data_IF_039041371706
#
_entry.id   IF_039041371706
#
_cell.length_a   1.000
_cell.length_b   1.000
_cell.length_c   1.000
_cell.angle_alpha   90.00
_cell.angle_beta   90.00
_cell.angle_gamma   90.00
#
_symmetry.space_group_name_H-M   'P 1'
#
loop_
_entity.id
_entity.type
_entity.pdbx_description
1 polymer ?
#
# COMPACT_ATOMS: atom_id res chain seq x y z
N UNK A 1 11.55 -5.52 17.43
CA UNK A 1 12.70 -6.21 16.80
C UNK A 1 13.98 -6.78 18.01
N UNK A 2 14.09 -5.75 19.19
CA UNK A 2 14.47 -6.11 20.48
C UNK A 2 13.90 -7.50 21.15
N UNK A 3 12.69 -7.42 20.86
CA UNK A 3 11.59 -8.40 21.82
C UNK A 3 11.99 -9.56 21.56
N UNK A 4 11.71 -9.55 19.87
CA UNK A 4 11.81 -11.08 19.34
C UNK A 4 13.07 -12.09 18.86
N UNK A 5 14.48 -10.63 19.12
CA UNK A 5 15.64 -11.38 19.38
C UNK A 5 15.92 -11.43 21.09
N UNK A 6 15.62 -11.29 21.87
CA UNK A 6 15.69 -11.73 22.88
C UNK A 6 14.68 -12.80 23.48
N UNK A 7 13.70 -12.73 23.10
CA UNK A 7 12.56 -14.55 22.89
C UNK A 7 12.99 -15.51 22.40
N UNK A 8 13.97 -15.14 21.05
CA UNK A 8 14.34 -16.71 20.64
C UNK A 8 15.38 -16.27 20.53
N UNK A 9 16.60 -16.41 21.03
CA UNK A 9 18.08 -16.17 20.91
C UNK A 9 18.24 -17.42 20.23
N UNK A 10 18.96 -17.23 18.66
CA UNK A 10 19.40 -18.01 18.03
C UNK A 10 19.03 -19.53 17.69
N UNK A 11 17.52 -19.52 17.50
CA UNK A 11 16.99 -21.33 17.75
C UNK A 11 16.29 -21.13 16.12
N UNK A 12 16.16 -20.01 15.59
CA UNK A 12 15.20 -20.07 14.55
C UNK A 12 16.11 -20.59 13.41
N UNK A 13 15.23 -21.65 12.47
CA UNK A 13 15.59 -22.06 11.51
C UNK A 13 15.78 -21.30 10.47
N UNK A 14 16.85 -20.60 9.86
CA UNK A 14 16.62 -19.84 9.00
C UNK A 14 16.67 -20.43 7.27
N UNK A 15 15.89 -20.88 6.56
CA UNK A 15 15.84 -21.54 5.40
C UNK A 15 15.83 -20.31 4.15
N UNK A 16 17.30 -20.53 3.29
CA UNK A 16 17.27 -19.45 2.44
C UNK A 16 16.81 -19.53 1.16
N UNK A 17 16.17 -20.93 1.23
CA UNK A 17 15.42 -20.95 -0.54
C UNK A 17 14.26 -21.62 0.08
N UNK A 18 13.12 -22.25 0.17
CA UNK A 18 11.65 -22.58 0.43
C UNK A 18 11.02 -22.83 -0.90
N UNK A 19 10.33 -23.99 -0.88
CA UNK A 19 9.60 -24.30 -2.41
C UNK A 19 8.10 -23.74 -1.77
N UNK A 20 8.00 -22.06 -2.47
CA UNK A 20 6.46 -21.51 -2.48
C UNK A 20 6.01 -21.96 -3.34
N UNK A 21 4.50 -22.00 -3.01
CA UNK A 21 3.48 -21.94 -4.15
C UNK A 21 3.34 -20.93 -4.94
N UNK A 22 3.29 -20.64 -5.96
CA UNK A 22 3.20 -19.55 -6.59
C UNK A 22 2.07 -18.42 -6.30
N UNK A 23 0.98 -18.92 -5.51
CA UNK A 23 -0.10 -18.19 -4.64
C UNK A 23 1.05 -17.30 -3.03
N UNK A 24 1.64 -18.13 -2.31
CA UNK A 24 2.91 -17.07 -1.35
C UNK A 24 3.88 -16.28 -2.14
N UNK A 25 4.41 -16.65 -3.02
CA UNK A 25 5.36 -15.83 -3.41
C UNK A 25 4.31 -14.97 -4.01
N UNK A 26 3.25 -14.84 -4.75
CA UNK A 26 2.70 -13.63 -5.42
C UNK A 26 2.17 -12.60 -4.41
N UNK A 27 1.78 -13.56 -2.60
CA UNK A 27 1.13 -12.39 -2.35
C UNK A 27 2.21 -11.66 -1.24
N UNK A 28 3.91 -12.44 -1.38
CA UNK A 28 5.03 -11.99 -0.66
C UNK A 28 5.74 -10.46 -1.37
N UNK A 29 5.34 -11.30 -3.09
CA UNK A 29 5.39 -10.11 -4.27
C UNK A 29 4.36 -8.80 -4.05
N UNK A 30 3.41 -8.68 -3.82
CA UNK A 30 2.64 -7.78 -3.55
C UNK A 30 2.52 -7.28 -2.03
N UNK A 31 3.15 -7.82 -0.81
CA UNK A 31 2.72 -6.64 0.31
C UNK A 31 3.94 -5.95 0.02
N UNK A 32 5.63 -6.41 -0.68
CA UNK A 32 6.43 -5.87 -1.03
C UNK A 32 6.04 -5.08 -1.74
N UNK A 33 5.51 -4.85 -2.55
CA UNK A 33 4.86 -3.90 -3.46
C UNK A 33 4.02 -2.80 -2.97
N UNK A 34 3.43 -3.24 -2.40
CA UNK A 34 2.18 -2.07 -1.07
C UNK A 34 2.95 -1.44 -0.17
N UNK A 35 4.21 -1.85 0.36
CA UNK A 35 5.20 -1.12 1.16
C UNK A 35 5.95 0.25 0.47
N UNK A 36 6.22 0.07 -0.91
CA UNK A 36 6.36 1.18 -2.08
C UNK A 36 5.57 1.63 -2.61
N UNK A 37 4.20 1.41 -2.36
CA UNK A 37 3.25 2.32 -3.03
C UNK A 37 2.73 3.72 -2.78
N UNK A 38 3.30 4.56 -2.57
CA UNK A 38 2.87 5.94 -2.46
C UNK A 38 3.03 6.56 -3.40
N UNK A 39 3.12 6.40 -5.16
CA UNK A 39 3.10 7.39 -6.15
C UNK A 39 1.88 7.94 -6.05
N UNK A 40 0.60 7.98 -6.12
CA UNK A 40 -0.09 8.59 -5.46
C UNK A 40 -0.17 9.85 -4.92
N UNK A 41 1.00 10.04 -4.03
CA UNK A 41 0.96 11.27 -2.63
C UNK A 41 2.01 12.04 -3.52
N UNK A 42 3.18 11.61 -4.83
CA UNK A 42 4.01 12.42 -5.09
C UNK A 42 3.38 13.59 -5.96
N UNK A 43 2.40 13.69 -6.93
CA UNK A 43 1.92 14.77 -7.04
C UNK A 43 1.19 15.69 -6.38
N UNK A 44 1.07 15.55 -4.84
CA UNK A 44 0.76 16.66 -3.94
C UNK A 44 1.75 17.12 -3.40
N UNK A 45 2.71 16.18 -3.06
CA UNK A 45 4.04 16.89 -2.77
C UNK A 45 4.66 17.64 -3.60
N UNK A 46 4.84 17.28 -4.97
CA UNK A 46 5.70 18.12 -5.89
C UNK A 46 4.78 19.52 -5.89
N UNK A 47 3.76 19.25 -5.79
CA UNK A 47 2.83 20.84 -5.87
C UNK A 47 3.16 21.49 -4.81
N UNK A 48 3.37 21.12 -3.33
CA UNK A 48 3.50 22.20 -2.10
C UNK A 48 5.39 22.38 -1.65
N UNK A 49 6.04 21.86 -2.94
CA UNK A 49 7.45 22.38 -3.06
C UNK A 49 7.95 23.71 -3.34
N UNK A 50 8.88 24.17 -2.47
CA UNK A 50 9.09 25.38 -2.55
C UNK A 50 10.29 25.60 -4.54
N UNK A 51 10.74 24.28 -4.62
CA UNK A 51 11.07 24.33 -5.82
C UNK A 51 11.10 22.76 -6.69
N UNK A 52 10.29 22.77 -7.44
CA UNK A 52 9.90 21.93 -7.77
C UNK A 52 10.89 20.65 -8.54
N UNK A 53 11.79 21.62 -9.01
CA UNK A 53 12.92 21.23 -9.68
C UNK A 53 14.05 20.02 -8.81
N UNK A 54 13.94 19.87 -7.73
CA UNK A 54 14.39 19.04 -6.47
C UNK A 54 14.06 18.02 -6.34
N UNK A 55 12.79 17.90 -7.02
CA UNK A 55 12.31 16.50 -6.78
C UNK A 55 13.29 14.77 -6.89
N UNK A 56 13.74 15.01 -8.00
CA UNK A 56 14.65 13.56 -8.15
C UNK A 56 16.20 13.37 -7.07
N UNK A 57 16.22 14.75 -6.68
CA UNK A 57 16.84 14.19 -4.87
C UNK A 57 16.12 13.41 -4.01
N UNK A 58 14.67 14.61 -4.00
CA UNK A 58 13.87 14.33 -2.46
C UNK A 58 13.79 12.77 -3.19
N UNK A 59 13.35 12.18 -4.25
CA UNK A 59 13.06 10.71 -4.15
C UNK A 59 14.24 9.46 -4.07
N UNK A 60 15.54 10.13 -4.15
CA UNK A 60 16.89 9.73 -4.35
C UNK A 60 16.84 9.01 -2.67
N UNK A 61 16.91 10.12 -2.10
CA UNK A 61 16.83 9.98 -0.72
C UNK A 61 15.63 9.16 0.06
N UNK A 62 14.48 9.13 -0.26
CA UNK A 62 13.55 8.71 0.42
C UNK A 62 13.57 7.39 0.02
N UNK A 63 14.04 7.04 -1.22
CA UNK A 63 14.31 5.42 -1.72
C UNK A 63 15.47 5.11 -1.10
N UNK A 64 16.45 5.55 -0.87
CA UNK A 64 17.55 5.02 -0.35
C UNK A 64 17.20 4.49 0.87
N UNK A 65 16.56 5.45 1.71
CA UNK A 65 16.10 5.44 3.40
C UNK A 65 15.01 4.66 3.53
N UNK A 66 13.89 4.42 2.66
CA UNK A 66 13.25 3.82 2.86
C UNK A 66 13.59 1.99 2.34
N UNK A 67 14.62 2.04 1.50
CA UNK A 67 15.35 0.64 1.29
C UNK A 67 15.97 -0.14 2.10
N UNK A 68 17.01 1.00 2.81
CA UNK A 68 17.89 0.44 3.74
C UNK A 68 17.36 -0.14 5.12
N UNK A 69 16.05 0.86 5.70
CA UNK A 69 15.45 1.02 6.56
C UNK A 69 14.12 -1.27 6.74
N UNK A 70 13.47 -1.13 5.26
CA UNK A 70 12.96 -2.09 5.21
C UNK A 70 13.82 -3.06 5.11
N UNK A 71 14.84 -3.39 4.57
CA UNK A 71 15.99 -4.89 4.13
C UNK A 71 16.44 -4.99 5.78
N UNK A 72 16.93 -4.03 6.37
CA UNK A 72 17.74 -4.12 7.66
C UNK A 72 16.60 -4.64 8.36
N UNK A 73 14.95 -4.10 8.77
CA UNK A 73 14.05 -4.38 9.31
C UNK A 73 13.83 -5.69 9.34
N UNK A 74 13.62 -6.21 7.84
CA UNK A 74 13.30 -7.30 7.40
C UNK A 74 14.55 -8.62 7.67
N UNK A 75 15.55 -8.40 7.18
CA UNK A 75 16.44 -9.58 7.72
C UNK A 75 16.75 -9.85 9.37
N UNK A 76 16.74 -8.64 10.17
CA UNK A 76 16.71 -8.25 11.60
C UNK A 76 15.51 -9.37 12.23
N UNK A 77 14.38 -9.28 11.80
CA UNK A 77 13.27 -10.06 12.12
C UNK A 77 13.06 -11.43 11.49
N UNK A 78 13.94 -11.59 10.55
CA UNK A 78 13.91 -12.99 10.14
C UNK A 78 14.63 -13.63 10.37
N UNK A 79 16.18 -13.24 10.94
CA UNK A 79 17.24 -13.80 11.71
C UNK A 79 16.51 -14.65 13.70
N UNK A 80 15.50 -13.45 13.86
CA UNK A 80 15.28 -13.37 14.80
C UNK A 80 14.35 -14.21 15.41
N UNK A 81 13.52 -14.01 14.27
CA UNK A 81 12.44 -15.11 14.20
C UNK A 81 11.89 -16.49 13.50
N UNK A 82 12.86 -16.93 12.64
CA UNK A 82 12.92 -18.03 11.81
C UNK A 82 11.52 -17.82 10.80
N UNK A 83 11.03 -18.73 10.18
CA UNK A 83 10.23 -19.15 8.93
C UNK A 83 9.10 -18.50 9.77
N UNK A 84 8.38 -18.64 10.93
CA UNK A 84 7.09 -18.51 10.91
C UNK A 84 6.92 -17.21 12.24
N UNK A 85 7.24 -16.22 11.09
CA UNK A 85 6.70 -14.77 11.06
C UNK A 85 4.57 -14.81 11.01
N UNK A 86 4.69 -14.50 11.84
CA UNK A 86 3.41 -14.03 11.75
C UNK A 86 2.48 -12.71 11.02
N UNK A 87 1.79 -12.28 10.31
CA UNK A 87 1.32 -11.06 9.60
C UNK A 87 0.17 -10.74 10.22
N UNK A 88 0.48 -9.02 10.91
CA UNK A 88 1.38 -8.22 10.58
C UNK A 88 2.63 -8.64 11.80
N UNK A 89 3.85 -8.47 11.46
CA UNK A 89 5.16 -9.03 12.18
C UNK A 89 4.76 -8.66 13.64
N UNK A 90 4.00 -7.62 14.03
CA UNK A 90 3.81 -7.39 15.39
C UNK A 90 3.09 -8.38 16.13
N UNK A 91 2.75 -9.18 15.61
CA UNK A 91 2.07 -10.61 16.06
C UNK A 91 3.19 -11.38 16.51
N UNK A 92 4.14 -11.33 16.09
CA UNK A 92 5.33 -12.49 16.29
C UNK A 92 6.01 -12.18 17.73
N UNK A 93 6.14 -11.28 18.07
CA UNK A 93 6.09 -10.65 19.29
C UNK A 93 5.67 -11.79 20.53
N UNK A 94 6.20 -12.14 21.86
CA UNK A 94 5.32 -12.74 23.14
C UNK A 94 4.33 -12.11 23.44
N UNK A 95 3.35 -12.46 24.09
CA UNK A 95 2.16 -12.09 24.28
C UNK A 95 1.74 -10.73 24.77
N UNK A 96 2.89 -10.12 26.31
CA UNK A 96 2.93 -8.80 26.65
C UNK A 96 3.33 -8.30 25.72
N UNK A 97 4.49 -8.36 24.45
CA UNK A 97 5.25 -7.06 23.52
C UNK A 97 4.28 -7.29 22.16
N UNK A 98 3.59 -8.10 21.80
CA UNK A 98 3.01 -7.85 20.53
C UNK A 98 1.39 -7.04 21.11
N UNK A 99 0.86 -7.21 22.16
CA UNK A 99 -0.36 -6.14 22.81
C UNK A 99 0.59 -4.96 23.29
N UNK A 100 1.29 -4.64 23.98
CA UNK A 100 1.90 -3.52 23.85
C UNK A 100 2.03 -2.38 22.80
N UNK A 101 3.21 -3.34 21.32
CA UNK A 101 3.12 -2.61 20.30
C UNK A 101 2.24 -2.29 19.81
N UNK A 102 0.98 -3.55 19.93
CA UNK A 102 -0.19 -3.38 19.20
C UNK A 102 -1.15 -2.36 19.38
N UNK A 103 -0.87 -1.85 20.94
CA UNK A 103 -1.37 -0.69 21.57
C UNK A 103 -1.03 0.56 21.15
N UNK A 104 0.94 0.35 20.80
CA UNK A 104 1.38 1.40 20.81
C UNK A 104 1.18 1.92 19.15
N UNK A 105 1.00 0.86 18.51
CA UNK A 105 0.86 1.33 17.10
C UNK A 105 -0.84 2.07 16.64
N UNK A 106 -1.63 1.54 17.84
CA UNK A 106 -2.70 2.29 17.34
C UNK A 106 -3.47 3.32 18.27
N UNK A 107 -2.80 3.35 19.23
CA UNK A 107 -2.81 4.73 20.17
C UNK A 107 -1.91 5.78 20.16
N UNK A 108 -0.69 5.28 19.30
CA UNK A 108 0.44 6.43 19.42
C UNK A 108 0.31 6.49 18.13
N UNK A 109 -0.64 6.39 17.34
CA UNK A 109 -1.04 7.12 16.16
C UNK A 109 -0.31 6.89 14.90
N UNK A 110 0.42 5.60 14.36
CA UNK A 110 0.78 5.88 13.08
C UNK A 110 -0.74 5.01 12.24
N UNK A 111 -1.50 4.72 12.32
CA UNK A 111 -2.34 3.28 11.64
C UNK A 111 -4.14 4.94 11.72
N UNK A 112 -4.14 5.09 12.55
CA UNK A 112 -5.00 6.28 12.80
C UNK A 112 -4.96 7.49 11.89
N UNK A 113 -3.19 8.19 12.30
CA UNK A 113 -3.23 9.42 11.62
C UNK A 113 -2.99 9.00 9.94
N UNK A 114 -2.15 7.91 9.65
CA UNK A 114 -2.14 7.37 8.23
C UNK A 114 -3.53 7.18 7.93
N UNK A 115 -4.36 6.16 8.21
CA UNK A 115 -5.48 5.99 7.69
C UNK A 115 -6.53 7.76 7.96
N UNK A 116 -6.33 8.28 8.51
CA UNK A 116 -7.58 9.56 8.80
C UNK A 116 -6.83 10.29 7.72
N UNK A 117 -5.56 10.64 7.43
CA UNK A 117 -4.97 11.54 6.11
C UNK A 117 -5.39 10.77 5.17
N UNK A 118 -5.36 9.77 4.26
CA UNK A 118 -5.45 9.28 3.52
C UNK A 118 -7.17 9.40 3.28
N UNK A 119 -7.96 8.96 4.15
CA UNK A 119 -9.37 9.13 4.22
C UNK A 119 -9.59 10.82 3.84
N UNK A 120 -9.24 11.88 4.50
CA UNK A 120 -9.04 13.26 4.41
C UNK A 120 -8.76 13.49 3.15
N UNK A 121 -7.55 13.08 2.18
CA UNK A 121 -7.60 13.20 1.39
C UNK A 121 -8.51 13.25 0.24
N UNK A 122 -8.91 11.86 0.45
CA UNK A 122 -9.73 11.23 -0.09
C UNK A 122 -11.44 11.79 -0.20
N UNK A 123 -11.59 12.51 0.79
CA UNK A 123 -12.65 13.08 1.29
C UNK A 123 -12.56 14.50 0.19
N UNK A 124 -11.31 15.01 0.39
CA UNK A 124 -11.24 16.49 0.01
C UNK A 124 -11.14 16.25 -1.41
N UNK A 125 -10.44 15.40 -2.26
CA UNK A 125 -10.82 15.13 -3.46
C UNK A 125 -12.14 14.93 -3.93
N UNK A 126 -13.25 14.59 -3.85
CA UNK A 126 -14.24 13.79 -4.11
C UNK A 126 -15.48 15.19 -3.74
N UNK A 127 -14.82 16.11 -2.54
CA UNK A 127 -15.58 17.39 -1.84
C UNK A 127 -15.11 18.45 -3.58
N UNK A 128 -14.07 18.54 -3.78
CA UNK A 128 -13.36 19.32 -4.46
C UNK A 128 -13.78 18.90 -6.36
N UNK A 129 -13.85 17.75 -6.75
CA UNK A 129 -14.43 17.13 -7.91
C UNK A 129 -15.93 17.86 -8.16
N UNK A 130 -16.61 17.53 -6.90
CA UNK A 130 -18.34 17.64 -6.67
C UNK A 130 -18.38 19.38 -6.99
N UNK A 131 -17.92 19.96 -6.40
CA UNK A 131 -18.12 21.21 -6.34
C UNK A 131 -17.28 22.41 -7.15
N UNK A 132 -15.99 21.81 -7.64
CA UNK A 132 -15.53 22.80 -8.50
C UNK A 132 -16.19 23.27 -9.84
N UNK A 133 -16.30 24.71 -9.62
CA UNK A 133 -17.17 25.50 -10.96
C UNK A 133 -18.54 25.85 -9.96
N UNK A 134 -18.84 25.59 -8.84
CA UNK A 134 -20.11 25.82 -8.62
C UNK A 134 -20.08 27.36 -7.21
N UNK A 135 -21.25 27.99 -7.05
CA UNK A 135 -21.09 28.79 -6.11
C UNK A 135 -21.16 28.74 -4.71
N UNK A 136 -21.21 27.30 -4.57
CA UNK A 136 -21.43 26.46 -3.35
C UNK A 136 -19.91 26.34 -2.42
N UNK A 137 -19.22 26.55 -3.36
CA UNK A 137 -17.46 26.44 -3.10
C UNK A 137 -16.95 27.26 -2.28
N UNK A 138 -17.97 28.62 -2.56
CA UNK A 138 -16.91 29.72 -1.87
C UNK A 138 -18.12 30.14 -0.85
N UNK A 139 -19.54 30.15 -0.70
CA UNK A 139 -20.71 30.21 0.04
C UNK A 139 -20.88 29.36 1.28
N UNK A 140 -20.34 29.62 2.58
CA UNK A 140 -20.24 28.44 3.70
C UNK A 140 -21.67 29.07 4.28
N UNK A 141 -22.49 28.08 3.58
CA UNK A 141 -23.98 27.37 4.27
C UNK A 141 -23.46 26.55 4.80
N UNK A 142 -23.44 26.43 6.71
CA UNK A 142 -23.30 25.76 7.30
C UNK A 142 -24.05 23.87 7.12
N UNK A 143 -24.87 24.48 6.40
CA UNK A 143 -25.73 22.68 6.24
C UNK A 143 -25.61 22.13 4.69
N UNK A 144 -25.12 22.95 4.29
CA UNK A 144 -24.65 22.13 2.52
C UNK A 144 -23.31 21.40 2.63
N UNK A 145 -22.05 22.32 3.00
CA UNK A 145 -20.92 22.24 3.35
C UNK A 145 -20.93 21.06 4.23
N UNK A 146 -21.11 20.98 5.68
CA UNK A 146 -20.97 20.11 6.77
C UNK A 146 -21.65 19.12 6.41
N UNK A 147 -23.14 19.42 5.73
CA UNK A 147 -23.76 17.90 5.45
C UNK A 147 -23.06 17.24 4.67
N UNK A 148 -22.83 17.96 3.44
CA UNK A 148 -21.88 16.93 2.20
C UNK A 148 -20.70 16.03 2.40
N UNK A 149 -19.45 17.30 3.62
CA UNK A 149 -19.15 16.91 3.95
C UNK A 149 -18.71 15.52 4.75
N UNK A 150 -19.62 15.19 5.43
CA UNK A 150 -20.22 14.44 6.78
C UNK A 150 -20.53 13.04 6.40
N UNK A 151 -21.19 13.67 5.07
CA UNK A 151 -21.86 12.44 3.90
C UNK A 151 -21.04 11.43 3.15
N UNK A 152 -19.96 12.78 2.37
CA UNK A 152 -18.69 11.93 2.02
C UNK A 152 -18.32 10.63 3.39
N UNK A 153 -17.88 12.00 4.17
CA UNK A 153 -16.74 10.64 4.79
C UNK A 153 -17.62 9.64 5.52
N UNK A 154 -18.70 9.63 5.81
CA UNK A 154 -19.64 8.47 6.58
C UNK A 154 -19.73 7.50 5.38
N UNK A 155 -19.87 7.84 4.32
CA UNK A 155 -19.87 7.06 2.82
C UNK A 155 -18.56 6.14 3.22
N UNK A 156 -17.45 6.59 2.89
CA UNK A 156 -16.29 6.66 2.70
C UNK A 156 -15.78 5.35 3.94
N UNK A 157 -16.01 6.20 4.94
CA UNK A 157 -15.93 5.22 6.45
C UNK A 157 -16.41 4.00 6.37
N UNK A 158 -17.78 3.83 6.09
CA UNK A 158 -18.72 2.91 5.98
C UNK A 158 -18.19 2.14 4.91
N UNK A 159 -17.64 2.35 3.93
CA UNK A 159 -17.68 0.97 2.64
C UNK A 159 -15.70 0.41 2.95
N UNK A 160 -15.24 1.26 3.46
CA UNK A 160 -14.12 0.70 4.19
C UNK A 160 -14.29 -0.01 5.35
N UNK A 161 -14.75 0.20 6.35
CA UNK A 161 -15.36 -1.01 7.43
C UNK A 161 -15.97 -2.60 6.70
N UNK A 162 -17.09 -2.01 5.91
CA UNK A 162 -17.43 -3.28 4.93
C UNK A 162 -16.80 -4.17 4.39
N UNK A 163 -15.38 -3.56 3.72
CA UNK A 163 -14.50 -4.08 2.95
C UNK A 163 -13.85 -4.56 4.06
N UNK A 164 -13.06 -4.40 5.11
CA UNK A 164 -12.79 -4.97 6.22
C UNK A 164 -13.23 -6.15 6.65
N UNK A 165 -14.32 -5.63 7.16
CA UNK A 165 -15.21 -6.99 7.44
C UNK A 165 -15.43 -8.32 6.66
N UNK A 166 -15.06 -7.89 5.33
CA UNK A 166 -15.34 -8.83 4.37
C UNK A 166 -14.20 -9.77 4.28
N UNK A 167 -13.40 -9.24 3.80
CA UNK A 167 -12.08 -10.37 4.19
C UNK A 167 -11.16 -9.91 5.28
N UNK A 168 -11.21 -11.63 5.79
CA UNK A 168 -10.69 -11.36 7.55
C UNK A 168 -9.31 -11.67 7.26
N UNK A 169 -8.69 -12.11 6.21
CA UNK A 169 -7.24 -12.41 5.88
C UNK A 169 -6.65 -10.65 5.54
N UNK A 170 -5.51 -10.36 6.43
CA UNK A 170 -5.13 -8.99 6.29
C UNK A 170 -3.74 -9.14 4.84
N UNK A 171 -3.12 -10.04 4.62
CA UNK A 171 -2.64 -10.13 3.53
C UNK A 171 -3.21 -10.14 2.19
N UNK A 172 -4.47 -11.16 2.34
CA UNK A 172 -5.06 -11.11 1.10
C UNK A 172 -5.90 -9.96 0.76
N UNK A 173 -6.50 -9.02 1.61
CA UNK A 173 -6.53 -7.38 1.65
C UNK A 173 -5.72 -6.81 0.59
N UNK A 174 -4.34 -7.07 1.50
CA UNK A 174 -3.16 -5.80 0.88
C UNK A 174 -2.90 -6.69 -0.50
N UNK A 175 -2.66 -7.49 -0.66
CA UNK A 175 -2.94 -7.93 -2.30
C UNK A 175 -3.51 -7.68 -2.98
N UNK A 176 -5.31 -7.72 -2.47
CA UNK A 176 -6.26 -7.16 -3.24
C UNK A 176 -6.31 -5.44 -3.92
N UNK A 177 -5.99 -4.69 -2.76
CA UNK A 177 -5.64 -3.49 -2.65
C UNK A 177 -4.30 -2.82 -3.90
N UNK A 178 -3.44 -3.84 -3.30
CA UNK A 178 -2.42 -3.85 -4.83
C UNK A 178 -2.29 -3.85 -6.00
N UNK A 179 -3.24 -4.89 -6.21
CA UNK A 179 -3.31 -5.48 -7.78
C UNK A 179 -4.34 -4.84 -8.17
N UNK A 180 -5.25 -4.20 -7.48
CA UNK A 180 -6.49 -3.14 -8.23
C UNK A 180 -5.56 -1.90 -8.73
N UNK A 181 -5.08 -1.33 -7.66
CA UNK A 181 -4.72 0.49 -7.62
C UNK A 181 -3.20 0.60 -7.66
N UNK A 182 -2.71 -0.38 -6.26
CA UNK A 182 -1.31 0.15 -6.72
C UNK A 182 -0.36 -0.67 -7.75
N UNK A 183 -0.61 -1.55 -8.72
CA UNK A 183 -0.60 -1.97 -10.43
C UNK A 183 -0.53 -1.06 -10.75
N UNK A 184 -2.02 -0.07 -10.94
CA UNK A 184 -1.78 0.66 -12.12
C UNK A 184 -1.02 2.37 -11.88
N UNK A 185 -0.68 2.49 -10.19
CA UNK A 185 -1.01 3.93 -9.43
C UNK A 185 1.14 3.66 -9.98
N UNK A 186 1.40 2.46 -9.62
CA UNK A 186 2.85 2.66 -9.45
C UNK A 186 3.84 2.47 -10.87
N UNK A 187 2.48 1.32 -11.69
CA UNK A 187 3.64 0.80 -12.59
C UNK A 187 3.00 1.50 -14.04
N UNK A 188 1.56 0.69 -13.89
CA UNK A 188 0.73 1.13 -15.25
C UNK A 188 0.87 2.45 -16.20
N UNK A 189 -0.02 3.34 -15.30
CA UNK A 189 0.20 5.07 -14.99
C UNK A 189 1.38 5.87 -15.51
N UNK A 190 2.24 5.55 -14.78
CA UNK A 190 3.58 6.06 -14.74
C UNK A 190 4.59 5.53 -16.13
N UNK A 191 4.74 4.16 -16.62
CA UNK A 191 4.88 3.69 -17.96
C UNK A 191 3.80 4.35 -18.83
N UNK A 192 2.57 4.63 -18.93
CA UNK A 192 1.28 5.68 -19.96
C UNK A 192 1.81 6.55 -20.10
N UNK A 193 2.24 7.26 -19.16
CA UNK A 193 2.76 8.95 -19.44
C UNK A 193 3.95 8.97 -19.51
N UNK A 194 5.19 8.68 -19.63
CA UNK A 194 6.39 8.45 -20.08
C UNK A 194 6.32 8.08 -21.85
N UNK A 195 4.85 7.29 -22.24
CA UNK A 195 4.97 6.64 -23.48
C UNK A 195 4.30 8.21 -23.93
N UNK A 196 3.26 8.20 -23.39
CA UNK A 196 2.64 9.35 -23.85
C UNK A 196 2.97 10.83 -24.16
N UNK A 197 4.01 11.30 -23.36
CA UNK A 197 4.60 12.81 -23.33
C UNK A 197 5.69 12.27 -24.15
N UNK A 198 6.35 11.28 -24.63
CA UNK A 198 7.48 11.25 -25.69
C UNK A 198 7.23 10.64 -26.82
N UNK A 199 5.59 10.48 -27.05
CA UNK A 199 5.31 9.64 -28.33
C UNK A 199 5.86 9.69 -29.91
N UNK A 200 6.68 10.92 -29.89
CA UNK A 200 7.28 11.50 -31.11
C UNK A 200 8.65 10.85 -31.14
N UNK A 201 9.34 10.32 -30.36
CA UNK A 201 10.72 10.32 -29.53
C UNK A 201 10.93 8.99 -29.57
N UNK A 202 9.96 7.71 -29.41
CA UNK A 202 10.34 6.50 -29.15
C UNK A 202 11.40 5.82 -29.80
N UNK A 203 11.64 6.26 -31.04
CA UNK A 203 13.00 5.35 -31.88
C UNK A 203 14.23 6.55 -32.29
N UNK A 204 14.15 8.20 -31.61
CA UNK A 204 14.93 8.58 -31.74
C UNK A 204 16.66 8.53 -31.47
N UNK A 205 16.63 7.85 -30.26
CA UNK A 205 18.10 7.84 -29.60
C UNK A 205 18.19 6.33 -29.04
N UNK A 206 18.88 5.74 -29.10
CA UNK A 206 19.07 4.46 -28.10
C UNK A 206 19.15 4.44 -26.93
N UNK A 207 19.27 5.23 -26.66
CA UNK A 207 18.69 5.95 -24.85
C UNK A 207 17.26 5.32 -25.20
N UNK A 208 16.74 6.10 -25.70
CA UNK A 208 15.12 6.59 -25.99
C UNK A 208 14.53 5.11 -26.31
N UNK A 209 14.84 4.00 -27.30
CA UNK A 209 14.53 3.51 -27.66
C UNK A 209 14.59 2.29 -26.07
N UNK A 210 15.84 1.97 -25.39
CA UNK A 210 15.40 1.56 -24.19
C UNK A 210 15.00 1.86 -22.86
N UNK A 211 14.81 3.87 -23.16
CA UNK A 211 13.70 4.29 -22.38
C UNK A 211 11.89 3.36 -22.45
N UNK A 212 12.09 3.45 -23.75
CA UNK A 212 10.76 2.94 -24.15
C UNK A 212 10.37 1.50 -24.21
N UNK A 213 11.50 0.76 -23.76
CA UNK A 213 11.40 -0.56 -23.88
C UNK A 213 10.65 -0.90 -22.34
N UNK A 214 11.94 0.16 -21.42
CA UNK A 214 11.45 0.09 -19.80
C UNK A 214 10.05 0.41 -19.40
N UNK A 215 9.46 1.51 -19.69
CA UNK A 215 8.03 1.45 -20.00
C UNK A 215 6.89 0.65 -20.31
N UNK A 216 7.44 0.10 -21.93
CA UNK A 216 6.12 -1.26 -22.15
C UNK A 216 6.35 -2.14 -20.87
N UNK A 217 7.40 -2.54 -20.73
CA UNK A 217 7.76 -3.54 -19.61
C UNK A 217 7.13 -3.31 -18.02
N UNK A 218 7.34 -1.78 -17.75
CA UNK A 218 6.24 -1.52 -16.69
C UNK A 218 4.73 -1.64 -16.91
N UNK A 219 4.24 -1.44 -17.60
CA UNK A 219 2.61 -1.16 -18.37
C UNK A 219 2.81 -2.71 -18.20
N UNK A 220 3.56 -3.89 -18.77
CA UNK A 220 3.22 -5.52 -19.08
C UNK A 220 3.10 -5.47 -17.61
N UNK A 221 4.30 -5.59 -16.11
CA UNK A 221 4.04 -5.30 -15.13
C UNK A 221 2.70 -4.82 -14.70
N UNK A 222 2.34 -3.81 -14.82
CA UNK A 222 1.26 -3.05 -14.04
C UNK A 222 -0.06 -3.94 -14.31
N UNK A 223 -0.23 -4.55 -16.18
CA UNK A 223 -1.30 -5.40 -16.50
C UNK A 223 -1.12 -7.03 -15.48
N UNK A 224 -0.33 -7.51 -15.72
CA UNK A 224 0.35 -8.75 -15.09
C UNK A 224 0.12 -8.81 -13.57
N UNK A 225 0.45 -8.02 -12.89
CA UNK A 225 0.35 -7.59 -11.39
C UNK A 225 -1.46 -7.71 -11.00
N UNK A 226 -1.50 -6.52 -11.74
CA UNK A 226 -3.59 -6.81 -11.95
C UNK A 226 -3.93 -7.74 -12.02
N UNK A 227 -3.95 -8.41 -13.20
CA UNK A 227 -4.21 -9.53 -13.73
C UNK A 227 -4.53 -10.95 -12.69
N UNK A 228 -3.30 -11.48 -12.38
CA UNK A 228 -2.81 -12.62 -11.40
C UNK A 228 -2.68 -12.10 -10.40
N UNK A 229 -3.24 -11.25 -9.88
CA UNK A 229 -2.96 -10.94 -8.62
C UNK A 229 -4.56 -10.77 -8.34
N UNK A 230 -5.09 -10.59 -8.81
CA UNK A 230 -7.18 -10.38 -8.82
C UNK A 230 -7.49 -12.04 -8.78
N UNK A 231 -7.03 -12.77 -9.47
CA UNK A 231 -6.97 -13.74 -9.40
C UNK A 231 -6.36 -14.69 -8.71
N UNK A 232 -5.51 -14.14 -7.84
CA UNK A 232 -4.54 -14.83 -6.48
C UNK A 232 -5.89 -14.41 -5.61
N UNK A 233 -6.23 -13.38 -5.29
CA UNK A 233 -7.00 -12.70 -4.20
C UNK A 233 -8.21 -13.30 -4.36
N UNK A 234 -8.92 -13.18 -5.22
CA UNK A 234 -10.37 -13.57 -5.38
C UNK A 234 -10.37 -15.58 -5.40
N UNK A 235 -9.31 -16.46 -5.65
CA UNK A 235 -9.32 -17.86 -5.44
C UNK A 235 -9.27 -17.77 -3.40
N UNK A 236 -8.26 -16.87 -3.59
CA UNK A 236 -7.94 -17.10 -1.95
C UNK A 236 -9.51 -16.74 -1.20
N UNK A 237 -9.86 -15.92 -1.37
CA UNK A 237 -11.13 -14.86 -0.56
C UNK A 237 -12.37 -16.36 -1.14
N UNK A 238 -12.39 -17.09 -2.64
CA UNK A 238 -13.29 -18.08 -2.51
C UNK A 238 -13.34 -19.43 -2.11
N UNK A 239 -11.63 -19.64 -1.62
CA UNK A 239 -12.02 -20.94 -0.98
C UNK A 239 -11.72 -20.76 0.35
N UNK A 240 -11.76 -19.50 1.67
CA UNK A 240 -12.18 -19.80 2.82
C UNK A 240 -13.39 -20.08 3.02
N UNK A 241 -13.62 -20.94 4.43
CA UNK A 241 -15.12 -21.21 4.74
C UNK A 241 -15.93 -20.05 4.90
N UNK A 242 -16.59 -20.58 4.30
CA UNK A 242 -18.40 -20.21 4.72
C UNK A 242 -18.54 -19.45 6.08
N UNK A 243 -18.25 -18.66 6.72
CA UNK A 243 -18.53 -17.86 8.17
C UNK A 243 -17.43 -17.06 8.53
N UNK A 244 -16.64 -17.02 7.97
CA UNK A 244 -15.85 -15.87 8.37
C UNK A 244 -15.76 -14.57 8.64
N UNK A 245 -16.31 -14.02 7.46
CA UNK A 245 -16.93 -12.56 7.59
C UNK A 245 -17.76 -12.46 9.02
N UNK A 246 -17.46 -11.29 9.32
CA UNK A 246 -18.22 -10.73 10.72
C UNK A 246 -18.17 -11.33 12.17
N UNK A 247 -17.05 -12.51 11.83
CA UNK A 247 -16.52 -13.16 12.99
C UNK A 247 -16.14 -13.00 14.21
N UNK A 248 -15.83 -11.36 14.00
CA UNK A 248 -14.50 -10.83 15.05
C UNK A 248 -13.77 -11.63 15.58
N UNK A 249 -13.55 -12.55 14.82
CA UNK A 249 -12.07 -13.36 14.77
C UNK A 249 -10.63 -12.67 15.02
N UNK A 250 -9.60 -12.98 15.50
CA UNK A 250 -8.03 -12.30 15.78
C UNK A 250 -7.47 -13.07 14.07
N UNK A 251 -7.58 -11.63 13.51
CA UNK A 251 -6.60 -11.85 11.94
C UNK A 251 -5.14 -12.24 11.56
N UNK A 252 -4.57 -12.41 12.85
CA UNK A 252 -3.19 -12.21 13.31
C UNK A 252 -2.67 -13.51 13.35
#
# INVERSE_FOLDING_TARGET
MITVGVQRPGNAKVEVTVSTSLYRAFLAVTDIMFAYAAHPAFFGFISEMKTPTDWPKTLCTVQLISTTLYTVTGVVIYRSAGQDVASPALGSGGPLMAKVVGLVAILTSQIVIAGVINGHIACKYIHVRLFRGTEHMHRRSLFSIIGTWVAISLVLWTSAWVIAEAVPVFNNLLSLITSLFGSWFSYGLCGVFWLFINQRRWFSSPREIFLTIVNFTLLGMGGCLCGLGLYVSGRAISEEPAGGSFSCANNA
#
